data_IF_658168775018
#
_entry.id   IF_658168775018
#
_cell.length_a   1.000
_cell.length_b   1.000
_cell.length_c   1.000
_cell.angle_alpha   90.00
_cell.angle_beta   90.00
_cell.angle_gamma   90.00
#
_symmetry.space_group_name_H-M   'P 1'
#
loop_
_entity.id
_entity.type
_entity.pdbx_description
1 polymer ?
#
# COMPACT_ATOMS: atom_id res chain seq x y z
N UNK A 1 12.46 17.39 2.63
CA UNK A 1 12.44 16.19 4.12
C UNK A 1 13.38 14.93 3.46
N UNK A 2 14.61 15.26 5.02
CA UNK A 2 15.72 14.39 4.72
C UNK A 2 15.47 12.73 5.02
N UNK A 3 15.59 11.94 4.14
CA UNK A 3 16.08 10.21 4.24
C UNK A 3 16.58 9.86 5.89
N UNK A 4 15.96 9.47 6.96
CA UNK A 4 16.58 9.26 7.58
C UNK A 4 17.64 7.64 7.52
N UNK A 5 18.46 7.77 6.77
CA UNK A 5 19.40 7.01 6.41
C UNK A 5 20.15 5.61 7.66
N UNK A 6 20.87 6.59 8.89
CA UNK A 6 21.14 6.05 9.80
C UNK A 6 19.84 4.53 10.83
N UNK A 7 19.04 5.64 11.09
CA UNK A 7 17.54 4.63 11.38
C UNK A 7 17.37 3.93 10.19
N UNK A 8 17.20 4.06 8.95
CA UNK A 8 16.96 3.09 7.99
C UNK A 8 18.29 1.63 8.25
N UNK A 9 19.89 1.88 8.37
CA UNK A 9 20.41 0.78 8.61
C UNK A 9 20.24 0.07 10.02
N UNK A 10 19.89 0.50 10.92
CA UNK A 10 19.40 -0.11 11.98
C UNK A 10 18.10 -1.40 11.91
N UNK A 11 17.01 -0.67 11.46
CA UNK A 11 15.89 -1.19 10.94
C UNK A 11 16.01 -2.42 10.07
N UNK A 12 16.72 -1.96 9.06
CA UNK A 12 16.65 -2.79 8.24
C UNK A 12 18.50 -3.54 7.27
N UNK A 13 18.79 -4.11 8.74
CA UNK A 13 20.00 -4.68 8.37
C UNK A 13 20.23 -5.55 7.15
N UNK A 14 19.33 -6.13 6.46
CA UNK A 14 19.48 -7.31 5.48
C UNK A 14 19.90 -6.41 4.45
N UNK A 15 19.82 -4.92 3.94
CA UNK A 15 19.92 -4.06 3.17
C UNK A 15 21.53 -3.25 3.41
N UNK A 16 22.26 -4.03 4.36
CA UNK A 16 23.57 -3.24 4.30
C UNK A 16 24.37 -3.65 3.51
N UNK A 17 24.39 -4.64 2.44
CA UNK A 17 24.99 -4.58 1.29
C UNK A 17 24.67 -3.39 -0.15
N UNK A 18 23.54 -2.93 -0.38
CA UNK A 18 23.09 -2.07 -1.03
C UNK A 18 23.79 -0.57 -0.45
N UNK A 19 24.51 0.06 -1.24
CA UNK A 19 25.69 1.22 -1.09
C UNK A 19 24.17 2.74 -0.92
N UNK A 20 24.64 3.66 0.45
CA UNK A 20 23.82 4.87 0.45
C UNK A 20 23.22 5.47 -0.72
N UNK A 21 24.09 5.98 -1.81
CA UNK A 21 23.44 6.70 -2.96
C UNK A 21 22.21 5.73 -3.63
N UNK A 22 22.04 4.42 -3.56
CA UNK A 22 20.92 3.64 -4.26
C UNK A 22 20.05 4.08 -3.03
N UNK A 23 20.07 3.91 -1.79
CA UNK A 23 19.41 3.46 -1.23
C UNK A 23 18.69 5.38 -0.59
N UNK A 24 19.37 6.36 -1.08
CA UNK A 24 18.56 7.48 -0.47
C UNK A 24 17.98 7.94 -2.38
N UNK A 25 18.79 7.31 -3.61
CA UNK A 25 17.85 7.95 -4.58
C UNK A 25 16.28 7.02 -4.65
N UNK A 26 16.53 6.01 -4.42
CA UNK A 26 15.14 4.81 -3.77
C UNK A 26 14.46 5.55 -3.48
N UNK A 27 14.93 6.22 -2.08
CA UNK A 27 14.23 6.76 -0.81
C UNK A 27 13.31 8.36 -1.52
N UNK A 28 14.20 8.87 -2.26
CA UNK A 28 13.76 10.54 -3.19
C UNK A 28 11.99 9.91 -3.98
N UNK A 29 12.32 8.78 -4.34
CA UNK A 29 10.69 7.90 -5.89
C UNK A 29 10.21 7.87 -4.54
N UNK A 30 10.47 7.09 -3.62
CA UNK A 30 9.99 6.39 -2.42
C UNK A 30 8.65 7.47 -1.49
N UNK A 31 9.19 8.49 -1.80
CA UNK A 31 8.27 9.78 -0.97
C UNK A 31 6.93 9.98 -1.76
N UNK A 32 6.85 10.32 -3.06
CA UNK A 32 5.64 10.15 -3.69
C UNK A 32 4.58 8.73 -3.25
N UNK A 33 5.05 8.00 -2.65
CA UNK A 33 4.17 7.16 -1.88
C UNK A 33 3.39 7.49 -0.25
N UNK A 34 4.16 8.48 -0.22
CA UNK A 34 3.85 8.72 1.52
C UNK A 34 3.36 10.18 1.16
N UNK A 35 3.95 10.93 0.53
CA UNK A 35 3.04 12.51 0.52
C UNK A 35 1.61 12.45 0.34
N UNK A 36 0.99 13.21 1.40
CA UNK A 36 -0.04 13.15 1.35
C UNK A 36 -1.12 12.70 2.22
N UNK A 37 -0.40 11.47 2.96
CA UNK A 37 -1.23 10.68 3.67
C UNK A 37 -1.85 11.36 5.28
N UNK A 38 -0.67 11.87 6.13
CA UNK A 38 -1.45 12.85 6.99
C UNK A 38 -0.72 12.02 8.04
N UNK A 39 -0.07 11.03 8.21
CA UNK A 39 -0.11 9.89 9.75
C UNK A 39 0.87 10.89 9.99
N UNK A 40 1.27 11.04 11.49
CA UNK A 40 2.10 10.89 12.58
C UNK A 40 3.36 9.87 12.33
N UNK A 41 3.25 8.98 11.45
CA UNK A 41 4.47 7.82 11.41
C UNK A 41 4.97 7.95 10.19
N UNK A 42 5.06 9.56 9.17
CA UNK A 42 5.01 9.35 8.07
C UNK A 42 6.73 8.94 7.64
N UNK A 43 7.84 9.32 8.56
CA UNK A 43 8.89 8.96 8.67
C UNK A 43 8.94 7.14 8.61
N UNK A 44 8.57 6.36 9.39
CA UNK A 44 8.26 5.03 9.50
C UNK A 44 7.44 4.26 7.90
N UNK A 45 6.33 4.98 7.85
CA UNK A 45 5.97 4.75 6.28
C UNK A 45 6.88 4.78 5.28
N UNK A 46 8.08 6.48 5.01
CA UNK A 46 8.73 6.31 3.81
C UNK A 46 9.75 5.04 4.00
N UNK A 47 10.22 4.63 5.37
CA UNK A 47 11.40 3.51 5.23
C UNK A 47 11.10 2.29 4.72
N UNK A 48 9.38 2.31 4.98
CA UNK A 48 8.77 0.45 4.81
C UNK A 48 8.94 0.55 3.13
N UNK A 49 8.08 1.93 2.55
CA UNK A 49 8.20 1.70 1.53
C UNK A 49 9.54 1.74 0.82
N UNK A 50 10.57 2.72 1.10
CA UNK A 50 11.71 1.91 0.53
C UNK A 50 12.06 0.36 0.74
N UNK A 51 12.29 0.17 1.40
CA UNK A 51 12.39 -1.36 1.82
C UNK A 51 12.20 -2.19 1.03
N UNK A 52 10.51 -2.36 0.54
CA UNK A 52 9.98 -2.72 -0.15
C UNK A 52 10.39 -2.70 -1.81
N UNK A 53 10.67 -1.07 -2.37
CA UNK A 53 11.16 -1.02 -3.65
C UNK A 53 12.80 -1.74 -3.94
N UNK A 54 13.88 -2.08 -2.54
CA UNK A 54 14.93 -2.44 -2.10
C UNK A 54 14.86 -3.95 -2.58
N UNK A 55 13.56 -4.26 -1.94
CA UNK A 55 13.39 -5.41 -1.79
C UNK A 55 13.02 -6.39 -3.64
N UNK A 56 11.70 -5.63 -3.82
CA UNK A 56 11.94 -5.85 -5.66
C UNK A 56 12.93 -5.68 -6.17
N UNK A 57 13.82 -5.17 -6.27
CA UNK A 57 14.86 -4.55 -6.99
C UNK A 57 16.05 -5.95 -7.10
N UNK A 58 15.99 -6.23 -5.66
CA UNK A 58 16.89 -7.53 -5.05
C UNK A 58 16.61 -8.65 -5.81
N UNK A 59 14.83 -8.94 -5.62
CA UNK A 59 14.19 -10.46 -6.17
C UNK A 59 14.25 -10.34 -7.88
N UNK A 60 14.07 -9.03 -8.60
CA UNK A 60 14.14 -8.87 -9.91
C UNK A 60 15.78 -9.29 -10.12
N UNK A 61 16.66 -9.28 -9.39
CA UNK A 61 18.17 -9.24 -10.24
C UNK A 61 18.55 -11.21 -9.52
N UNK A 62 17.87 -11.50 -8.39
CA UNK A 62 17.78 -13.16 -7.88
C UNK A 62 17.28 -13.87 -9.12
N UNK A 63 16.26 -13.53 -9.71
CA UNK A 63 15.58 -14.00 -10.72
C UNK A 63 14.32 -14.96 -10.17
N UNK A 64 13.89 -14.56 -9.10
CA UNK A 64 12.98 -15.09 -7.92
C UNK A 64 11.52 -14.00 -7.93
N UNK A 65 10.71 -14.81 -9.60
CA UNK A 65 9.60 -14.04 -10.10
C UNK A 65 8.47 -13.86 -9.22
N UNK A 66 8.16 -13.26 -8.51
CA UNK A 66 7.50 -12.33 -7.94
C UNK A 66 6.96 -11.48 -8.41
N UNK A 67 6.88 -11.37 -9.45
CA UNK A 67 6.26 -10.43 -10.43
C UNK A 67 5.32 -9.81 -10.11
N UNK A 68 4.52 -8.68 -10.15
CA UNK A 68 3.32 -7.82 -10.02
C UNK A 68 3.20 -7.29 -11.52
N UNK A 69 2.70 -7.76 -12.03
CA UNK A 69 2.86 -7.24 -13.78
C UNK A 69 2.70 -8.57 -14.60
N UNK A 70 2.15 -9.27 -15.46
CA UNK A 70 2.12 -10.72 -16.50
C UNK A 70 3.34 -10.24 -17.25
N UNK A 71 4.74 -10.40 -16.97
CA UNK A 71 5.38 -10.70 -17.41
C UNK A 71 5.41 -12.47 -18.69
N UNK A 72 4.57 -11.80 -19.49
CA UNK A 72 4.11 -12.68 -20.56
C UNK A 72 5.20 -13.87 -20.43
N UNK A 73 4.77 -15.04 -20.51
CA UNK A 73 5.39 -16.13 -20.64
C UNK A 73 6.38 -16.32 -21.88
N UNK A 74 8.13 -16.16 -21.30
CA UNK A 74 9.13 -16.34 -22.01
C UNK A 74 9.58 -18.22 -21.28
N UNK A 75 9.29 -19.14 -22.18
CA UNK A 75 9.91 -20.59 -21.63
C UNK A 75 11.38 -20.76 -22.11
N UNK A 76 12.21 -20.14 -20.75
CA UNK A 76 13.54 -21.46 -21.41
C UNK A 76 13.61 -22.85 -20.65
N UNK A 77 13.48 -23.67 -21.43
CA UNK A 77 13.17 -25.12 -20.89
C UNK A 77 13.36 -25.50 -19.70
N UNK A 78 12.09 -25.70 -19.01
CA UNK A 78 12.57 -26.97 -17.48
C UNK A 78 12.32 -25.98 -16.53
N UNK A 79 11.63 -24.61 -16.11
CA UNK A 79 10.94 -23.78 -15.19
C UNK A 79 9.79 -23.66 -15.46
N UNK A 80 9.07 -24.47 -14.81
CA UNK A 80 7.27 -24.90 -14.11
C UNK A 80 7.20 -23.47 -13.47
N UNK A 81 7.07 -22.51 -14.00
CA UNK A 81 6.04 -21.15 -13.00
C UNK A 81 4.74 -21.18 -13.01
N UNK A 82 3.92 -21.47 -12.05
CA UNK A 82 2.26 -21.58 -11.66
C UNK A 82 1.95 -20.57 -11.63
N UNK A 83 0.98 -20.25 -12.46
CA UNK A 83 0.01 -18.90 -12.34
C UNK A 83 -0.79 -18.83 -11.88
N UNK A 84 -0.85 -18.57 -10.08
CA UNK A 84 -1.38 -17.96 -9.06
C UNK A 84 -2.20 -16.65 -9.19
N UNK A 85 -3.73 -16.39 -9.87
CA UNK A 85 -4.31 -15.51 -9.79
C UNK A 85 -4.50 -14.84 -8.39
N UNK A 86 -4.20 -13.41 -8.12
CA UNK A 86 -3.80 -12.18 -7.47
C UNK A 86 -5.35 -12.58 -6.51
N UNK A 87 -4.77 -13.35 -4.87
CA UNK A 87 -5.88 -13.03 -3.85
C UNK A 87 -6.40 -11.70 -3.24
N UNK A 88 -6.06 -10.29 -3.62
CA UNK A 88 -6.10 -9.59 -3.61
C UNK A 88 -7.50 -8.57 -4.42
N UNK A 89 -8.19 -8.35 -4.12
CA UNK A 89 -9.54 -7.38 -4.50
C UNK A 89 -9.22 -6.43 -5.58
N UNK A 90 -7.78 -5.79 -4.83
CA UNK A 90 -6.93 -4.85 -5.67
C UNK A 90 -5.62 -4.78 -6.26
N UNK A 91 -5.32 -3.87 -7.24
CA UNK A 91 -3.87 -4.42 -7.81
C UNK A 91 -2.78 -3.66 -6.95
N UNK A 92 -2.94 -2.30 -6.64
CA UNK A 92 -2.37 -2.19 -5.82
C UNK A 92 -1.87 -2.26 -4.44
N UNK A 93 -2.94 -3.45 -3.77
CA UNK A 93 -2.80 -4.29 -2.69
C UNK A 93 -1.94 -5.62 -2.70
N UNK A 94 -1.96 -6.12 -4.08
CA UNK A 94 -1.31 -7.30 -4.49
C UNK A 94 0.13 -6.50 -4.76
N UNK A 95 0.47 -5.80 -5.14
CA UNK A 95 1.88 -4.96 -5.48
C UNK A 95 2.51 -4.81 -4.44
N UNK A 96 1.62 -4.25 -2.93
CA UNK A 96 2.52 -4.48 -1.92
C UNK A 96 2.40 -5.73 -0.72
N UNK A 97 2.13 -6.23 -1.41
CA UNK A 97 2.00 -8.23 -0.75
C UNK A 97 2.89 -8.60 -1.12
N UNK A 98 3.69 -8.38 -2.61
CA UNK A 98 5.15 -9.07 -2.51
C UNK A 98 5.86 -8.97 -1.64
N UNK A 99 6.20 -8.44 -0.95
CA UNK A 99 7.38 -8.50 0.09
C UNK A 99 6.51 -8.24 1.80
N UNK A 100 7.61 -8.44 2.50
CA UNK A 100 6.69 -8.52 4.13
C UNK A 100 7.09 -6.77 4.55
N UNK A 101 7.57 -6.12 4.00
CA UNK A 101 7.74 -4.70 3.74
C UNK A 101 6.57 -3.85 3.38
N UNK A 102 6.09 -4.10 2.32
CA UNK A 102 4.61 -3.60 1.68
C UNK A 102 3.25 -4.06 2.39
N UNK A 103 3.36 -5.39 2.58
CA UNK A 103 2.45 -5.83 3.75
C UNK A 103 2.55 -4.49 5.00
N UNK A 104 3.45 -4.52 5.91
CA UNK A 104 3.54 -3.77 6.82
C UNK A 104 3.38 -2.19 6.49
N UNK A 105 3.31 -1.67 5.59
CA UNK A 105 3.22 -0.51 4.85
C UNK A 105 1.61 -0.39 4.83
N UNK A 106 0.77 -1.43 4.33
CA UNK A 106 -0.44 -1.68 3.88
C UNK A 106 -0.99 -1.72 5.26
N UNK A 107 -0.54 -2.08 6.33
CA UNK A 107 -1.33 -1.91 7.72
C UNK A 107 -1.01 -0.51 8.18
N UNK A 108 -0.01 0.03 8.64
CA UNK A 108 0.14 0.94 8.84
C UNK A 108 -0.06 2.39 8.57
N UNK A 109 -0.67 2.45 6.84
CA UNK A 109 -1.12 3.20 6.48
C UNK A 109 -3.11 3.11 6.54
N UNK A 110 -3.39 1.87 6.88
CA UNK A 110 -4.66 1.41 6.78
C UNK A 110 -5.13 2.08 8.06
N UNK A 111 -4.12 1.65 9.08
CA UNK A 111 -4.58 2.64 10.58
C UNK A 111 -4.56 4.08 10.36
N UNK A 112 -3.18 4.64 9.76
CA UNK A 112 -3.21 6.05 9.43
C UNK A 112 -5.06 6.69 8.75
N UNK A 113 -5.45 5.70 7.91
CA UNK A 113 -6.39 6.52 7.13
C UNK A 113 -7.84 6.14 8.07
N UNK A 114 -7.93 4.93 9.12
CA UNK A 114 -8.90 4.91 9.98
C UNK A 114 -9.43 6.32 10.83
N UNK A 115 -8.87 6.79 10.73
CA UNK A 115 -9.66 8.38 11.30
C UNK A 115 -10.46 9.60 10.45
N UNK A 116 -10.74 8.92 8.99
CA UNK A 116 -12.30 9.26 8.19
C UNK A 116 -13.13 9.46 9.25
N UNK A 117 -13.70 10.27 9.59
CA UNK A 117 -14.91 10.88 10.40
C UNK A 117 -16.12 10.46 9.37
N UNK A 118 -16.62 10.17 9.33
CA UNK A 118 -18.50 9.67 8.43
C UNK A 118 -19.01 10.57 8.86
N UNK A 119 -18.76 12.05 8.03
CA UNK A 119 -19.99 13.69 8.07
C UNK A 119 -20.45 12.94 6.63
N UNK A 120 -21.23 11.48 6.71
CA UNK A 120 -22.35 11.80 5.74
C UNK A 120 -23.39 10.29 5.96
N UNK A 121 -23.85 10.64 7.42
CA UNK A 121 -24.73 9.40 7.61
C UNK A 121 -25.78 10.39 8.01
N UNK A 122 -26.40 11.05 7.98
CA UNK A 122 -27.73 11.26 8.69
C UNK A 122 -28.47 9.87 8.88
N UNK A 123 -28.86 10.15 10.02
CA UNK A 123 -29.85 8.51 10.93
C UNK A 123 -30.80 8.04 9.91
N UNK A 124 -31.32 8.58 9.10
CA UNK A 124 -32.01 8.28 7.58
C UNK A 124 -31.92 7.08 6.85
N UNK A 125 -30.50 6.77 6.85
CA UNK A 125 -30.11 5.10 5.83
C UNK A 125 -30.25 3.88 7.05
N UNK A 126 -30.31 3.89 8.24
CA UNK A 126 -30.88 3.18 9.51
C UNK A 126 -32.01 3.12 10.00
N UNK A 127 -32.70 3.98 9.70
CA UNK A 127 -34.27 4.29 9.93
C UNK A 127 -35.09 4.22 8.51
N UNK A 128 -36.25 2.85 8.59
CA UNK A 128 -37.05 3.02 7.86
C UNK A 128 -37.98 4.47 7.70
N UNK A 129 -37.90 5.11 8.20
CA UNK A 129 -38.49 6.50 8.10
C UNK A 129 -37.05 7.76 8.40
N UNK A 130 -37.73 8.81 8.14
CA UNK A 130 -37.23 9.86 7.97
C UNK A 130 -36.71 10.39 9.84
N UNK A 131 -35.65 10.02 9.95
CA UNK A 131 -35.23 10.84 11.21
C UNK A 131 -35.29 11.90 11.65
N UNK A 132 -36.12 12.55 12.12
CA UNK A 132 -36.49 13.98 12.58
C UNK A 132 -37.94 14.51 12.28
N UNK A 133 -38.81 13.36 12.17
CA UNK A 133 -40.09 13.52 11.87
C UNK A 133 -40.74 14.53 11.08
N UNK A 134 -40.05 15.06 10.00
CA UNK A 134 -40.43 15.84 8.79
C UNK A 134 -40.83 14.88 7.47
N UNK A 135 -42.23 14.97 7.53
CA UNK A 135 -42.86 14.08 6.83
C UNK A 135 -42.64 15.16 5.48
N UNK A 136 -41.46 14.69 4.10
CA UNK A 136 -41.85 15.79 2.89
C UNK A 136 -43.01 15.51 2.42
N UNK A 137 -44.10 16.43 2.41
CA UNK A 137 -44.96 16.84 2.16
C UNK A 137 -45.00 16.44 0.57
N UNK A 138 -45.75 15.48 0.36
CA UNK A 138 -45.75 14.95 -1.51
C UNK A 138 -46.83 13.68 -1.26
N UNK A 139 -47.04 12.87 -0.68
CA UNK A 139 -47.85 11.59 -1.27
C UNK A 139 -49.48 12.13 -1.60
N UNK A 140 -49.16 12.40 -3.03
CA UNK A 140 -50.98 12.61 -3.62
C UNK A 140 -51.60 11.39 -3.41
N UNK A 141 -52.70 11.62 -2.76
CA UNK A 141 -53.66 10.71 -2.48
C UNK A 141 -54.66 10.69 -3.80
N UNK A 142 -54.42 9.87 -4.77
CA UNK A 142 -55.48 9.75 -6.14
C UNK A 142 -56.27 8.47 -5.84
#
# INVERSE_FOLDING_TARGET
MDFPLAKFRILFPMFSAVPDDVVLVVAEWAQCYTSGRGCQCNEQLWMLITAHLLQLRLNAESGNVGAPGALASATIDKVSVSFQAPPATDSWSHWLNLTPYGQQFLALSKSCAAGGLYVGGLPERAAFRNVGGLSIRGGRLR
#
